data_IF_816624757722
#
_entry.id   IF_816624757722
#
_cell.length_a   1.000
_cell.length_b   1.000
_cell.length_c   1.000
_cell.angle_alpha   90.00
_cell.angle_beta   90.00
_cell.angle_gamma   90.00
#
_symmetry.space_group_name_H-M   'P 1'
#
loop_
_entity.id
_entity.type
_entity.pdbx_description
1 polymer ?
#
# COMPACT_ATOMS: atom_id res chain seq x y z
N UNK A 1 -10.62 7.66 14.27
CA UNK A 1 -9.21 8.00 13.62
C UNK A 1 -10.39 9.64 12.58
N UNK A 2 -9.60 10.57 12.57
CA UNK A 2 -9.43 11.74 11.78
C UNK A 2 -8.43 12.03 10.90
N UNK A 3 -8.56 12.72 9.86
CA UNK A 3 -7.58 12.66 8.47
C UNK A 3 -6.14 12.98 9.31
N UNK A 4 -6.57 14.08 10.04
CA UNK A 4 -5.19 14.63 10.81
C UNK A 4 -4.55 13.59 11.31
N UNK A 5 -4.99 12.64 12.18
CA UNK A 5 -4.16 11.26 13.26
C UNK A 5 -3.95 10.57 12.05
N UNK A 6 -4.33 10.05 10.65
CA UNK A 6 -4.04 9.26 9.93
C UNK A 6 -2.68 10.25 8.99
N UNK A 7 -3.05 11.30 8.80
CA UNK A 7 -1.85 11.98 8.42
C UNK A 7 -0.67 11.98 9.14
N UNK A 8 -0.82 12.05 10.54
CA UNK A 8 0.70 11.65 11.59
C UNK A 8 1.31 10.53 11.32
N UNK A 9 0.22 8.91 11.34
CA UNK A 9 0.34 8.10 11.48
C UNK A 9 1.43 7.65 9.90
N UNK A 10 0.91 8.38 8.88
CA UNK A 10 1.60 8.42 7.43
C UNK A 10 2.96 8.69 7.63
N UNK A 11 3.15 9.87 8.32
CA UNK A 11 4.65 10.75 8.21
C UNK A 11 5.79 10.41 9.19
N UNK A 12 5.33 9.74 10.78
CA UNK A 12 6.24 9.30 11.46
C UNK A 12 7.15 8.07 10.45
N UNK A 13 8.61 7.70 11.04
CA UNK A 13 9.30 6.91 10.64
C UNK A 13 9.08 5.45 11.20
N UNK A 14 9.21 4.71 9.67
CA UNK A 14 9.32 3.21 10.36
C UNK A 14 9.85 2.48 10.00
N UNK A 15 10.31 1.38 10.19
CA UNK A 15 10.70 -0.07 9.56
C UNK A 15 9.60 -1.07 9.39
N UNK A 16 10.44 -1.69 8.68
CA UNK A 16 9.66 -3.10 7.97
C UNK A 16 10.24 -4.18 8.67
N UNK A 17 9.51 -4.67 9.76
CA UNK A 17 10.34 -5.88 10.31
C UNK A 17 10.56 -7.64 9.81
N UNK A 18 10.13 -7.18 8.34
CA UNK A 18 10.55 -8.66 7.82
C UNK A 18 11.91 -8.81 7.47
N UNK A 19 12.28 -10.16 7.52
CA UNK A 19 13.62 -10.91 7.21
C UNK A 19 14.23 -10.54 5.84
N UNK A 20 12.75 -10.68 4.99
CA UNK A 20 12.86 -11.14 3.29
C UNK A 20 11.51 -10.54 3.01
N UNK A 21 11.55 -10.16 2.28
CA UNK A 21 10.75 -9.44 1.33
C UNK A 21 10.39 -9.44 -0.11
N UNK A 22 9.55 -9.82 -0.63
CA UNK A 22 8.80 -10.73 -1.73
C UNK A 22 7.47 -10.43 -2.21
N UNK A 23 7.62 -9.81 -3.77
CA UNK A 23 6.33 -9.75 -4.35
C UNK A 23 5.71 -10.97 -4.21
N UNK A 24 4.45 -11.35 -3.84
CA UNK A 24 3.79 -12.82 -4.50
C UNK A 24 3.61 -12.77 -5.50
N UNK A 25 3.61 -14.14 -5.81
CA UNK A 25 3.30 -14.68 -7.44
C UNK A 25 1.61 -14.47 -7.72
N UNK A 26 1.01 -14.16 -8.77
CA UNK A 26 0.17 -14.00 -9.47
C UNK A 26 -0.91 -14.84 -8.81
N UNK A 27 -2.26 -14.74 -8.44
CA UNK A 27 -3.48 -15.45 -7.74
C UNK A 27 -3.01 -15.37 -6.18
N UNK A 28 -1.49 -15.03 -5.40
CA UNK A 28 -1.42 -14.99 -3.91
C UNK A 28 -1.68 -13.57 -3.29
N UNK A 29 -1.10 -13.41 -2.07
CA UNK A 29 -1.08 -12.53 -1.50
C UNK A 29 -0.07 -12.36 -0.57
N UNK A 30 0.72 -11.80 0.39
CA UNK A 30 1.62 -11.67 1.23
C UNK A 30 1.30 -10.47 2.33
N UNK A 31 1.45 -10.51 3.38
CA UNK A 31 1.17 -9.45 4.78
C UNK A 31 2.72 -9.61 5.37
N UNK A 32 3.17 -8.62 5.94
CA UNK A 32 4.60 -7.84 6.74
C UNK A 32 3.59 -7.22 7.55
N UNK A 33 5.08 -7.07 8.67
CA UNK A 33 4.36 -5.70 9.90
C UNK A 33 5.43 -4.64 9.67
N UNK A 34 4.58 -3.65 10.13
CA UNK A 34 5.62 -2.35 9.95
C UNK A 34 5.54 -1.93 11.14
N UNK A 35 6.88 -1.15 11.88
CA UNK A 35 6.74 -0.19 13.01
C UNK A 35 7.23 0.42 12.82
N UNK A 36 6.37 1.71 13.83
CA UNK A 36 6.99 3.14 13.91
C UNK A 36 8.50 3.44 15.19
N UNK A 37 9.66 3.43 14.21
CA UNK A 37 10.67 3.59 14.47
C UNK A 37 10.79 4.54 16.06
N UNK A 38 10.73 5.65 16.54
CA UNK A 38 10.66 6.77 17.82
C UNK A 38 9.85 5.87 18.40
N UNK A 39 8.71 5.19 17.84
CA UNK A 39 7.36 4.53 18.85
C UNK A 39 6.69 3.21 18.70
N UNK A 40 7.80 2.39 19.54
CA UNK A 40 6.81 0.83 19.18
C UNK A 40 5.63 0.68 19.21
N UNK A 41 4.77 1.72 19.47
CA UNK A 41 3.16 1.07 19.67
C UNK A 41 2.78 1.13 18.76
N UNK A 42 3.22 2.19 17.64
CA UNK A 42 2.64 1.93 16.07
C UNK A 42 2.93 1.15 15.25
N UNK A 43 1.95 -0.12 14.83
CA UNK A 43 2.05 -1.23 14.22
C UNK A 43 0.86 -1.23 12.57
N UNK A 44 1.54 -1.60 12.11
CA UNK A 44 0.94 -1.45 10.88
C UNK A 44 1.20 -3.25 10.42
N UNK A 45 -0.22 -4.00 9.49
CA UNK A 45 0.08 -4.78 8.50
C UNK A 45 0.33 -3.60 6.90
N UNK A 46 1.00 -4.79 6.37
CA UNK A 46 1.18 -4.38 4.92
C UNK A 46 1.22 -5.31 4.03
N UNK A 47 0.58 -5.41 3.20
CA UNK A 47 -0.30 -6.60 2.60
C UNK A 47 0.16 -6.13 0.97
N UNK A 48 0.53 -6.63 -0.02
CA UNK A 48 0.68 -6.99 -1.30
C UNK A 48 -0.12 -8.06 -1.79
N UNK A 49 -1.19 -7.42 -2.52
CA UNK A 49 -2.64 -8.53 -3.01
C UNK A 49 -2.26 -8.79 -4.49
N UNK A 50 -2.07 -9.96 -4.82
CA UNK A 50 -2.27 -10.25 -6.47
C UNK A 50 -2.85 -11.16 -6.65
N UNK A 51 -3.86 -10.98 -5.94
CA UNK A 51 -5.33 -12.15 -6.23
C UNK A 51 -5.77 -12.06 -7.69
N UNK A 52 -5.67 -11.38 -7.59
CA UNK A 52 -6.08 -10.82 -9.77
C UNK A 52 -5.61 -11.25 -10.26
N UNK A 53 -5.94 -12.70 -11.37
CA UNK A 53 -5.28 -13.16 -12.29
C UNK A 53 -4.55 -12.46 -13.86
N UNK A 54 -4.41 -11.48 -13.23
CA UNK A 54 -4.01 -10.03 -14.79
C UNK A 54 -2.43 -9.85 -14.54
N UNK A 55 -1.48 -9.77 -14.99
CA UNK A 55 -0.15 -9.80 -15.16
C UNK A 55 0.30 -8.51 -14.22
N UNK A 56 -0.52 -7.20 -14.93
CA UNK A 56 0.20 -6.12 -14.38
C UNK A 56 -0.63 -5.67 -13.27
N UNK A 57 -1.60 -6.31 -12.25
CA UNK A 57 -2.46 -6.02 -11.45
C UNK A 57 -1.91 -6.42 -10.04
N UNK A 58 -1.48 -5.43 -8.93
CA UNK A 58 -1.07 -5.51 -7.86
C UNK A 58 -2.01 -4.11 -6.94
N UNK A 59 -2.30 -4.71 -5.57
CA UNK A 59 -2.93 -3.63 -4.65
C UNK A 59 -1.54 -3.95 -3.84
N UNK A 60 -1.39 -2.47 -3.04
CA UNK A 60 -0.66 -2.48 -2.13
C UNK A 60 -1.22 -1.79 -0.83
N UNK A 61 -1.22 -2.57 0.57
CA UNK A 61 -2.19 -1.70 1.45
C UNK A 61 -1.33 -1.65 2.50
N UNK A 62 -1.86 -0.19 3.16
CA UNK A 62 -1.30 -0.35 5.12
C UNK A 62 -2.24 0.17 5.61
N UNK A 63 -2.49 -0.81 6.74
CA UNK A 63 -3.56 -0.47 7.73
C UNK A 63 -3.02 -0.27 9.11
N UNK A 64 -4.02 0.49 10.56
CA UNK A 64 -3.08 0.68 11.27
C UNK A 64 -3.92 -0.95 11.93
N UNK A 65 -2.98 -1.65 12.90
CA UNK A 65 -2.69 -2.88 13.13
C UNK A 65 -3.89 -2.76 14.66
N UNK A 66 -3.62 -1.51 14.86
CA UNK A 66 -4.83 -1.21 16.45
C UNK A 66 -5.83 -1.61 16.27
N UNK A 67 -6.45 -0.71 14.75
CA UNK A 67 -7.91 -0.21 14.56
C UNK A 67 -8.42 -1.33 13.36
N UNK A 68 -7.38 -1.64 12.76
CA UNK A 68 -7.78 -2.28 11.14
C UNK A 68 -8.46 -1.31 10.24
N UNK A 69 -7.93 -0.03 10.36
CA UNK A 69 -8.62 0.95 9.35
C UNK A 69 -7.02 1.05 8.00
N UNK A 70 -7.86 0.97 6.73
CA UNK A 70 -6.88 1.55 5.76
C UNK A 70 -6.36 3.06 5.88
N UNK A 71 -5.03 2.94 5.80
CA UNK A 71 -4.05 4.39 5.70
C UNK A 71 -4.43 4.86 4.47
N UNK A 72 -3.81 3.84 3.55
CA UNK A 72 -3.09 4.25 2.09
C UNK A 72 -3.41 2.71 1.37
N UNK A 73 -4.16 2.74 0.10
CA UNK A 73 -4.16 1.87 -0.49
C UNK A 73 -3.19 2.39 -2.37
N UNK A 74 -2.26 1.68 -2.73
CA UNK A 74 -2.03 2.06 -4.08
C UNK A 74 -2.48 0.60 -5.01
N UNK A 75 -3.71 1.17 -5.66
CA UNK A 75 -3.98 0.26 -7.13
C UNK A 75 -2.77 0.52 -8.17
N UNK A 76 -2.06 -0.61 -8.39
CA UNK A 76 -1.75 -0.34 -9.93
C UNK A 76 -2.55 -0.93 -11.13
N UNK A 77 -2.50 -0.80 -12.01
CA UNK A 77 -3.60 -1.27 -13.38
C UNK A 77 -3.87 0.23 -14.19
N UNK A 78 -5.03 -0.33 -15.33
CA UNK A 78 -5.60 1.02 -16.07
C UNK A 78 -6.94 0.72 -15.97
N UNK A 79 -7.35 0.51 -14.81
CA UNK A 79 -8.93 1.20 -14.21
C UNK A 79 -9.15 2.02 -13.75
N UNK A 80 -10.14 2.98 -14.90
CA UNK A 80 -10.96 4.27 -14.10
C UNK A 80 -11.22 4.13 -12.91
N UNK A 81 -10.82 5.01 -11.89
CA UNK A 81 -11.39 5.60 -10.50
C UNK A 81 -12.09 6.85 -10.48
N UNK A 82 -13.32 6.48 -9.78
CA UNK A 82 -13.83 7.90 -9.69
C UNK A 82 -14.28 7.81 -8.50
N UNK A 83 -13.72 9.28 -7.88
CA UNK A 83 -14.10 9.60 -6.49
C UNK A 83 -14.76 10.10 -6.37
N UNK A 84 -14.96 10.37 -4.81
CA UNK A 84 -16.96 10.30 -4.01
C UNK A 84 -16.75 11.94 -4.65
N UNK A 85 -16.21 12.64 -4.56
CA UNK A 85 -16.32 14.39 -5.22
C UNK A 85 -16.26 14.18 -6.96
N UNK A 86 -16.26 13.06 -7.29
CA UNK A 86 -16.44 13.32 -8.56
C UNK A 86 -15.82 13.34 -9.80
N UNK A 87 -14.38 13.78 -9.37
CA UNK A 87 -12.92 13.52 -10.02
C UNK A 87 -12.76 11.71 -10.62
N UNK A 88 -12.44 12.35 -11.43
CA UNK A 88 -11.96 10.84 -12.22
C UNK A 88 -10.45 10.39 -12.33
N UNK A 89 -9.44 9.56 -12.17
CA UNK A 89 -8.38 9.19 -12.38
C UNK A 89 -8.30 7.71 -13.13
N UNK A 90 -7.33 7.78 -14.48
CA UNK A 90 -6.54 6.73 -15.09
C UNK A 90 -5.36 6.22 -14.95
N UNK A 91 -5.16 4.86 -14.58
CA UNK A 91 -4.28 4.38 -14.68
C UNK A 91 -4.00 4.29 -12.96
N UNK A 92 -2.74 4.26 -12.33
CA UNK A 92 -2.43 4.09 -11.01
C UNK A 92 -2.69 5.15 -10.27
N UNK A 93 -3.12 4.57 -9.04
CA UNK A 93 -3.93 5.53 -8.02
C UNK A 93 -3.61 5.09 -6.87
N UNK A 94 -3.20 5.96 -5.64
CA UNK A 94 -3.38 6.23 -4.61
C UNK A 94 -4.48 6.33 -3.69
N UNK A 95 -5.08 5.81 -2.92
CA UNK A 95 -6.05 6.03 -2.10
C UNK A 95 -5.17 6.34 -1.06
N UNK A 96 -6.27 7.26 -0.05
CA UNK A 96 -5.77 8.05 0.92
C UNK A 96 -6.99 7.99 2.05
N UNK A 97 -6.31 7.62 3.20
CA UNK A 97 -7.89 7.74 4.07
C UNK A 97 -8.08 9.56 4.58
N UNK A 98 -9.17 9.77 4.12
CA UNK A 98 -9.59 10.67 4.50
C UNK A 98 -11.56 10.61 5.67
N UNK A 99 -11.45 11.10 6.47
CA UNK A 99 -12.84 10.88 7.62
C UNK A 99 -14.17 10.78 6.87
N UNK A 100 -13.79 11.66 6.36
CA UNK A 100 -15.31 12.26 5.82
C UNK A 100 -16.01 11.47 4.19
N UNK A 101 -14.37 10.95 4.06
CA UNK A 101 -15.26 9.46 2.75
C UNK A 101 -14.86 8.15 3.05
N UNK A 102 -14.49 7.75 4.60
CA UNK A 102 -14.14 6.28 5.02
C UNK A 102 -15.63 5.86 5.61
N UNK A 103 -15.60 4.54 4.42
CA UNK A 103 -17.19 3.77 5.27
C UNK A 103 -16.56 2.13 4.98
N UNK A 104 -16.56 1.50 6.39
CA UNK A 104 -16.47 0.19 6.36
C UNK A 104 -15.02 -0.39 6.01
N UNK A 105 -13.99 0.47 6.29
CA UNK A 105 -12.30 0.30 6.36
C UNK A 105 -11.61 0.46 4.69
N UNK A 106 -12.98 0.98 3.97
CA UNK A 106 -13.07 1.40 2.47
C UNK A 106 -12.29 2.64 2.26
N UNK A 107 -11.35 2.78 1.73
CA UNK A 107 -10.46 4.68 1.52
C UNK A 107 -11.02 5.12 0.09
N UNK A 108 -11.95 5.24 -0.55
CA UNK A 108 -12.43 5.59 -1.66
C UNK A 108 -11.67 6.78 -2.60
N UNK A 109 -11.24 7.96 -1.52
CA UNK A 109 -10.83 9.38 -2.15
C UNK A 109 -9.49 8.86 -2.65
N UNK A 110 -8.96 9.09 -4.13
CA UNK A 110 -7.52 8.63 -4.49
C UNK A 110 -7.12 9.90 -5.33
N UNK A 111 -5.76 9.90 -5.30
CA UNK A 111 -5.02 10.87 -5.78
C UNK A 111 -4.14 10.04 -7.01
N UNK A 112 -3.76 10.42 -8.12
CA UNK A 112 -3.22 10.32 -9.41
C UNK A 112 -1.70 9.53 -8.46
N UNK A 113 -1.17 8.62 -8.80
CA UNK A 113 0.13 8.22 -8.08
C UNK A 113 1.16 8.36 -9.51
N UNK A 114 1.69 8.98 -9.79
CA UNK A 114 2.21 9.22 -11.40
C UNK A 114 4.51 8.07 -11.17
N UNK A 115 3.79 6.67 -11.79
CA UNK A 115 4.57 5.56 -11.66
C UNK A 115 4.09 5.29 -13.01
N UNK A 116 6.15 5.89 -13.47
CA UNK A 116 6.03 5.20 -15.17
C UNK A 116 6.69 4.00 -15.05
N UNK A 117 6.75 3.37 -14.17
CA UNK A 117 7.62 2.21 -14.29
C UNK A 117 6.72 0.86 -14.11
N UNK A 118 7.00 -0.08 -14.95
CA UNK A 118 6.25 -1.34 -14.86
C UNK A 118 6.73 -2.34 -13.82
N UNK A 119 7.90 -2.41 -13.07
CA UNK A 119 8.36 -2.90 -12.27
C UNK A 119 7.12 -3.21 -10.95
N UNK A 120 7.13 -3.72 -10.51
CA UNK A 120 5.70 -4.31 -8.92
C UNK A 120 6.75 -3.55 -7.79
N UNK A 121 8.50 -4.23 -7.98
CA UNK A 121 9.34 -4.08 -6.67
C UNK A 121 9.48 -2.59 -7.03
N UNK A 122 9.47 -1.58 -8.33
CA UNK A 122 10.09 -0.50 -7.58
C UNK A 122 8.64 0.24 -7.07
N UNK A 123 7.21 0.01 -7.77
CA UNK A 123 6.35 0.49 -7.15
C UNK A 123 5.77 -0.15 -5.83
N UNK A 124 6.49 -1.38 -5.45
CA UNK A 124 6.25 -1.04 -4.32
C UNK A 124 7.07 -0.30 -2.95
N UNK A 125 8.33 0.15 -3.33
CA UNK A 125 9.57 0.75 -2.83
C UNK A 125 8.82 1.99 -2.73
N UNK A 126 7.88 2.68 -3.57
CA UNK A 126 7.32 3.98 -4.13
C UNK A 126 6.49 3.95 -3.33
N UNK A 127 5.54 3.14 -2.89
CA UNK A 127 4.86 3.07 -1.81
C UNK A 127 4.98 2.98 0.08
N UNK A 128 5.75 1.88 -0.31
CA UNK A 128 6.56 2.30 1.19
C UNK A 128 7.11 3.20 1.83
N UNK A 129 8.31 4.17 0.55
CA UNK A 129 8.84 5.84 0.88
C UNK A 129 7.46 6.24 1.16
N UNK A 130 5.97 6.08 0.50
CA UNK A 130 5.32 7.09 0.22
C UNK A 130 4.63 7.09 1.81
N UNK A 131 4.69 5.93 2.61
CA UNK A 131 4.21 5.34 4.22
C UNK A 131 5.37 5.91 4.68
N UNK A 132 6.50 6.17 4.51
CA UNK A 132 7.35 6.66 5.05
C UNK A 132 8.38 5.55 6.24
N UNK A 133 8.47 4.56 5.14
CA UNK A 133 9.10 3.43 5.95
C UNK A 133 10.04 3.59 4.83
N UNK A 134 11.59 3.82 6.45
CA UNK A 134 13.03 3.86 5.68
C UNK A 134 13.74 3.03 5.77
N UNK A 135 13.65 1.43 6.85
CA UNK A 135 14.09 0.61 6.73
C UNK A 135 13.31 -0.55 6.52
N UNK A 136 13.72 -1.15 5.54
CA UNK A 136 13.60 -2.14 4.78
C UNK A 136 14.31 -3.52 3.82
N UNK A 137 14.22 -4.75 4.42
CA UNK A 137 15.37 -5.72 3.69
C UNK A 137 16.01 -5.55 2.26
N UNK A 138 16.29 -5.67 1.99
CA UNK A 138 16.67 -6.22 -0.03
C UNK A 138 15.40 -6.53 -0.46
N UNK A 139 15.00 -6.31 -1.68
CA UNK A 139 13.30 -6.43 -2.04
C UNK A 139 13.74 -7.71 -3.27
N UNK A 140 13.71 -8.59 -3.24
CA UNK A 140 14.04 -9.79 -4.21
C UNK A 140 12.31 -9.93 -4.77
N UNK A 141 12.15 -9.88 -6.37
CA UNK A 141 11.44 -10.60 -6.98
C UNK A 141 11.65 -12.53 -7.20
N UNK A 142 10.30 -13.08 -6.43
CA UNK A 142 10.46 -14.34 -6.50
C UNK A 142 10.61 -14.90 -8.20
N UNK A 143 11.82 -15.52 -8.44
CA UNK A 143 11.68 -16.20 -9.33
C UNK A 143 10.78 -17.39 -9.94
N UNK A 144 10.30 -17.30 -10.80
CA UNK A 144 8.96 -18.32 -11.22
C UNK A 144 10.10 -19.47 -11.14
N UNK A 145 9.56 -20.40 -10.60
CA UNK A 145 9.78 -21.85 -10.92
C UNK A 145 8.62 -22.50 -11.84
N UNK A 146 9.37 -22.34 -12.71
CA UNK A 146 8.08 -23.38 -13.88
C UNK A 146 8.10 -24.88 -13.29
N UNK A 147 7.12 -25.02 -12.61
CA UNK A 147 6.69 -26.70 -12.88
C UNK A 147 6.38 -26.76 -13.57
#
# INVERSE_FOLDING_TARGET
MTTSEAEELITILKKLLAKKFEIPNIGYDKEYEIQGIDNPRFKFFFIINRKVRISNKCTYIVRDKNTGINLLRLDIGNVEHKNPNGERIQGPHLHIFKDNYNTNNNIPYAIRFDINDPSLVANCVAFLKKFNVIEYPTIVEQAVLFN
#
